data_IF_959033093091
#
_entry.id   IF_959033093091
#
_cell.length_a   1.000
_cell.length_b   1.000
_cell.length_c   1.000
_cell.angle_alpha   90.00
_cell.angle_beta   90.00
_cell.angle_gamma   90.00
#
_symmetry.space_group_name_H-M   'P 1'
#
loop_
_entity.id
_entity.type
_entity.pdbx_description
1 polymer ?
#
# COMPACT_ATOMS: atom_id res chain seq x y z
N UNK A 1 13.95 9.17 -6.57
CA UNK A 1 14.12 8.34 -8.01
C UNK A 1 12.50 8.60 -8.49
N UNK A 2 12.69 8.77 -10.53
CA UNK A 2 11.40 8.60 -11.03
C UNK A 2 11.10 6.98 -11.66
N UNK A 3 9.90 6.41 -11.74
CA UNK A 3 9.82 5.24 -12.20
C UNK A 3 9.21 5.78 -13.64
N UNK A 4 9.54 4.55 -14.63
CA UNK A 4 8.84 4.82 -16.25
C UNK A 4 7.45 4.39 -15.50
N UNK A 5 6.41 4.39 -16.86
CA UNK A 5 5.01 3.77 -16.74
C UNK A 5 5.03 2.08 -17.12
N UNK A 6 6.40 1.97 -17.77
CA UNK A 6 6.64 0.17 -17.96
C UNK A 6 6.53 -0.54 -16.46
N UNK A 7 7.51 0.63 -15.50
CA UNK A 7 8.17 -0.07 -13.77
C UNK A 7 6.50 -0.11 -12.96
N UNK A 8 5.81 1.07 -12.94
CA UNK A 8 4.61 1.33 -13.00
C UNK A 8 3.66 -0.10 -13.28
N UNK A 9 3.47 -0.20 -14.27
CA UNK A 9 2.39 -1.52 -15.66
C UNK A 9 2.66 -2.43 -14.73
N UNK A 10 4.19 -2.94 -14.40
CA UNK A 10 4.79 -4.28 -13.98
C UNK A 10 4.35 -4.14 -12.10
N UNK A 11 4.63 -3.33 -11.62
CA UNK A 11 4.21 -3.40 -10.00
C UNK A 11 2.87 -3.20 -10.01
N UNK A 12 2.21 -2.80 -10.66
CA UNK A 12 0.34 -3.08 -10.40
C UNK A 12 0.15 -4.19 -11.16
N UNK A 13 0.73 -5.04 -12.02
CA UNK A 13 0.17 -6.09 -12.21
C UNK A 13 0.74 -7.58 -11.34
N UNK A 14 2.04 -7.26 -10.59
CA UNK A 14 2.44 -7.92 -9.47
C UNK A 14 1.73 -8.00 -8.24
N UNK A 15 1.30 -6.45 -7.67
CA UNK A 15 0.32 -6.50 -6.95
C UNK A 15 -1.13 -7.56 -7.17
N UNK A 16 -1.61 -6.92 -8.41
CA UNK A 16 -2.81 -7.71 -9.13
C UNK A 16 -2.77 -9.61 -9.32
N UNK A 17 -1.39 -10.17 -9.21
CA UNK A 17 -0.87 -11.42 -9.42
C UNK A 17 -0.92 -12.12 -8.33
N UNK A 18 -0.33 -10.99 -7.06
CA UNK A 18 -0.44 -11.25 -5.19
C UNK A 18 -2.10 -11.58 -4.76
N UNK A 19 -2.68 -10.65 -4.93
CA UNK A 19 -4.11 -10.57 -4.59
C UNK A 19 -5.58 -10.98 -5.20
N UNK A 20 -4.71 -11.83 -5.90
CA UNK A 20 -5.46 -12.74 -7.38
C UNK A 20 -5.19 -13.87 -6.28
N UNK A 21 -3.97 -14.45 -5.49
CA UNK A 21 -4.08 -15.87 -4.53
C UNK A 21 -5.31 -15.33 -3.55
N UNK A 22 -6.05 -14.41 -3.48
CA UNK A 22 -7.21 -13.89 -2.42
C UNK A 22 -8.90 -14.04 -2.88
N UNK A 23 -8.71 -14.26 -4.39
CA UNK A 23 -9.69 -14.45 -5.30
C UNK A 23 -10.15 -16.03 -5.53
N UNK A 24 -10.69 -16.37 -3.83
CA UNK A 24 -11.18 -17.78 -4.16
C UNK A 24 -13.01 -17.77 -4.19
N UNK A 25 -13.67 -18.49 -4.64
CA UNK A 25 -15.01 -19.05 -4.46
C UNK A 25 -15.45 -19.39 -3.22
N UNK A 26 -15.01 -19.81 -2.24
CA UNK A 26 -14.51 -20.62 -1.34
C UNK A 26 -15.20 -19.84 -0.06
N UNK A 27 -16.25 -20.48 0.94
CA UNK A 27 -16.18 -19.42 2.12
C UNK A 27 -14.88 -19.34 3.05
N UNK A 28 -14.08 -19.62 2.48
CA UNK A 28 -12.68 -19.35 3.51
C UNK A 28 -12.06 -17.96 3.35
N UNK A 29 -12.59 -16.84 4.28
CA UNK A 29 -11.77 -15.64 4.32
C UNK A 29 -10.52 -15.98 5.02
N UNK A 30 -9.31 -15.47 4.05
CA UNK A 30 -8.17 -15.64 4.96
C UNK A 30 -8.01 -14.23 6.21
N UNK A 31 -7.23 -14.65 6.27
CA UNK A 31 -7.00 -13.28 7.53
C UNK A 31 -5.79 -13.06 7.70
N UNK A 32 -5.09 -11.78 6.82
CA UNK A 32 -3.49 -11.89 6.52
C UNK A 32 -3.71 -10.49 5.92
N UNK A 33 -2.38 -10.00 6.23
CA UNK A 33 -2.04 -8.69 5.88
C UNK A 33 -0.80 -8.66 4.38
N UNK A 34 -0.75 -7.95 3.39
CA UNK A 34 0.00 -7.69 2.54
C UNK A 34 1.46 -6.94 2.37
N UNK A 35 2.59 -7.85 2.28
CA UNK A 35 3.85 -7.03 2.81
C UNK A 35 4.13 -6.71 1.24
N UNK A 36 4.63 -5.93 0.79
CA UNK A 36 5.56 -5.26 -0.11
C UNK A 36 7.22 -4.79 0.17
N UNK A 37 7.60 -5.61 -0.14
CA UNK A 37 9.54 -5.75 0.27
C UNK A 37 10.10 -5.54 -1.23
N UNK A 38 10.63 -4.43 -1.26
CA UNK A 38 11.64 -3.60 -2.13
C UNK A 38 13.24 -3.76 -1.75
N UNK A 39 13.71 -4.28 -2.60
CA UNK A 39 15.00 -4.66 -2.91
C UNK A 39 16.09 -3.75 -3.28
N UNK A 40 16.96 -2.89 -2.99
CA UNK A 40 17.67 -1.95 -3.73
C UNK A 40 18.68 -3.32 -4.10
N UNK A 41 19.36 -3.78 -3.66
CA UNK A 41 20.69 -4.41 -4.52
C UNK A 41 20.24 -5.25 -5.24
N UNK A 42 18.95 -5.87 -5.45
CA UNK A 42 18.36 -6.80 -6.39
C UNK A 42 17.73 -5.83 -7.74
N UNK A 43 17.49 -4.86 -7.47
CA UNK A 43 15.80 -4.17 -7.78
C UNK A 43 14.62 -4.96 -7.51
N UNK A 44 14.32 -5.77 -7.17
CA UNK A 44 13.50 -6.24 -7.05
C UNK A 44 12.35 -5.32 -6.40
N UNK A 45 11.07 -6.05 -6.37
CA UNK A 45 10.07 -6.13 -5.53
C UNK A 45 9.53 -7.19 -5.13
N UNK A 46 9.74 -8.08 -3.85
CA UNK A 46 8.66 -9.23 -3.68
C UNK A 46 7.27 -8.94 -2.73
N UNK A 47 6.55 -9.75 -3.07
CA UNK A 47 5.34 -9.26 -2.50
C UNK A 47 5.01 -10.72 -1.68
N UNK A 48 4.43 -10.60 -0.08
CA UNK A 48 4.26 -11.65 0.67
C UNK A 48 2.97 -11.39 1.66
N UNK A 49 2.50 -12.71 2.02
CA UNK A 49 1.58 -12.47 3.06
C UNK A 49 2.06 -12.50 4.38
N UNK A 50 1.23 -12.30 5.37
CA UNK A 50 1.82 -12.26 6.94
C UNK A 50 2.97 -13.27 7.08
N UNK A 51 2.68 -14.76 6.79
CA UNK A 51 3.03 -15.81 7.33
C UNK A 51 4.42 -16.26 6.33
N UNK A 52 5.24 -14.87 5.94
CA UNK A 52 6.14 -14.97 5.14
C UNK A 52 6.41 -16.12 3.63
N UNK A 53 4.95 -16.17 3.12
CA UNK A 53 4.65 -16.94 1.64
C UNK A 53 4.50 -15.76 0.77
N UNK A 54 5.58 -16.10 -0.02
CA UNK A 54 5.89 -15.29 -1.42
C UNK A 54 4.54 -15.15 -2.47
N UNK A 55 3.81 -14.10 -2.59
CA UNK A 55 2.88 -14.14 -3.58
C UNK A 55 3.22 -13.91 -5.06
N UNK A 56 4.24 -12.84 -4.95
CA UNK A 56 4.55 -12.46 -6.39
C UNK A 56 5.60 -11.86 -5.90
N UNK A 57 6.60 -11.55 -7.11
CA UNK A 57 7.61 -10.93 -7.42
C UNK A 57 7.85 -10.06 -9.09
N UNK A 58 8.63 -9.05 -8.99
CA UNK A 58 9.12 -8.14 -10.35
C UNK A 58 10.59 -7.83 -9.93
N UNK A 59 11.14 -7.19 -11.38
CA UNK A 59 12.55 -6.52 -11.90
C UNK A 59 11.84 -5.56 -11.82
N UNK A 60 12.49 -4.33 -11.36
CA UNK A 60 12.41 -2.70 -11.77
C UNK A 60 13.83 -2.63 -11.82
N UNK A 61 14.06 -2.10 -13.20
CA UNK A 61 15.09 -1.91 -13.75
C UNK A 61 16.23 -0.59 -13.26
N UNK A 62 14.57 0.71 -12.64
CA UNK A 62 14.80 1.48 -12.29
C UNK A 62 15.48 1.74 -10.56
N UNK A 63 15.30 0.71 -10.17
CA UNK A 63 15.67 0.04 -8.25
C UNK A 63 17.42 -0.58 -8.66
N UNK A 64 17.35 -1.82 -9.35
CA UNK A 64 18.49 -1.96 -9.74
C UNK A 64 19.73 -1.24 -10.13
N UNK A 65 19.38 0.01 -10.68
CA UNK A 65 20.37 1.50 -10.92
C UNK A 65 20.52 2.40 -10.07
N UNK A 66 19.86 2.15 -9.11
CA UNK A 66 20.07 3.80 -8.08
C UNK A 66 20.65 3.59 -6.65
N UNK A 67 21.43 4.56 -6.62
CA UNK A 67 22.69 4.21 -5.69
C UNK A 67 22.36 5.57 -4.73
N UNK A 68 21.21 5.79 -4.26
CA UNK A 68 21.06 7.00 -3.34
C UNK A 68 20.73 6.13 -2.03
N UNK A 69 20.80 7.15 -1.06
CA UNK A 69 20.59 6.56 0.41
C UNK A 69 18.64 6.82 0.84
N UNK A 70 18.12 7.62 -0.16
CA UNK A 70 16.64 7.86 0.03
C UNK A 70 16.20 7.02 -0.62
N UNK A 71 16.53 5.27 -0.74
CA UNK A 71 15.49 4.46 -1.62
C UNK A 71 14.07 4.87 -1.39
N UNK A 72 14.08 3.89 0.07
CA UNK A 72 12.80 3.82 0.85
C UNK A 72 12.02 4.92 0.47
N UNK A 73 12.06 6.26 0.94
CA UNK A 73 11.75 7.57 0.55
C UNK A 73 11.30 7.64 -0.58
N UNK A 74 11.87 7.25 -1.66
CA UNK A 74 11.36 7.45 -3.07
C UNK A 74 10.33 6.19 -3.39
N UNK A 75 10.63 4.97 -2.48
CA UNK A 75 9.36 3.90 -3.22
C UNK A 75 7.97 4.02 -2.25
N UNK A 76 7.83 4.12 -1.40
CA UNK A 76 7.10 4.53 -0.24
C UNK A 76 6.10 5.15 -1.09
N UNK A 77 5.91 6.55 -1.52
CA UNK A 77 4.91 7.26 -2.25
C UNK A 77 4.56 6.66 -3.60
N UNK A 78 5.37 6.09 -4.37
CA UNK A 78 5.25 5.41 -5.62
C UNK A 78 4.46 4.16 -5.36
N UNK A 79 4.52 3.27 -4.33
CA UNK A 79 3.68 2.17 -3.94
C UNK A 79 2.55 2.30 -3.31
N UNK A 80 2.61 4.06 -2.63
CA UNK A 80 1.18 3.89 -1.87
C UNK A 80 0.04 4.46 -3.31
N UNK A 81 1.02 5.45 -4.01
CA UNK A 81 -0.07 6.03 -4.93
C UNK A 81 -0.72 4.80 -6.33
N UNK A 82 0.39 3.71 -6.32
CA UNK A 82 -0.44 2.40 -7.19
C UNK A 82 -1.30 1.75 -6.38
N UNK A 83 -1.07 1.85 -5.24
CA UNK A 83 -2.08 1.06 -4.38
C UNK A 83 -3.49 1.67 -4.46
N UNK A 84 -3.17 3.14 -4.25
CA UNK A 84 -4.35 4.02 -3.95
C UNK A 84 -4.93 3.87 -5.34
N UNK A 85 -4.92 3.99 -6.50
CA UNK A 85 -5.39 4.24 -7.59
C UNK A 85 -5.72 2.48 -8.10
N UNK A 86 -5.28 1.41 -7.34
CA UNK A 86 -6.27 -0.05 -7.62
C UNK A 86 -7.18 0.47 -6.97
N UNK A 87 -7.07 0.79 -5.93
CA UNK A 87 -8.53 0.87 -4.50
C UNK A 87 -9.67 1.39 -5.26
N UNK A 88 -9.29 2.52 -5.65
CA UNK A 88 -10.57 3.86 -6.40
C UNK A 88 -10.66 2.71 -8.16
N UNK A 89 -9.94 2.33 -8.69
CA UNK A 89 -10.31 1.38 -9.54
C UNK A 89 -11.22 -0.06 -9.17
N UNK A 90 -11.28 -0.34 -7.82
CA UNK A 90 -12.14 -1.24 -6.81
C UNK A 90 -11.54 -2.91 -7.50
N UNK A 91 -10.21 -2.79 -7.74
CA UNK A 91 -9.42 -4.00 -7.60
C UNK A 91 -9.53 -5.27 -6.49
N UNK A 92 -9.59 -4.55 -5.17
CA UNK A 92 -9.48 -5.10 -4.30
C UNK A 92 -11.12 -5.28 -3.50
N UNK A 93 -12.36 -5.25 -3.93
CA UNK A 93 -13.60 -5.67 -4.04
C UNK A 93 -14.08 -7.11 -3.64
N UNK A 94 -13.56 -7.95 -4.34
CA UNK A 94 -13.25 -9.34 -5.23
C UNK A 94 -12.40 -9.78 -3.96
N UNK A 95 -11.68 -9.78 -3.31
CA UNK A 95 -10.77 -10.29 -2.20
C UNK A 95 -11.35 -10.57 -1.10
N UNK A 96 -11.10 -12.13 -1.15
CA UNK A 96 -11.40 -12.88 0.15
C UNK A 96 -10.73 -12.52 1.63
N UNK A 97 -10.23 -11.62 1.92
CA UNK A 97 -9.06 -11.54 3.18
C UNK A 97 -10.05 -10.65 4.09
N UNK A 98 -10.14 -10.67 5.35
CA UNK A 98 -11.07 -9.95 6.15
C UNK A 98 -10.30 -8.86 6.61
N UNK A 99 -11.56 -7.93 6.73
CA UNK A 99 -11.44 -6.67 6.64
C UNK A 99 -11.16 -6.33 8.91
N UNK A 100 -10.67 -5.07 8.90
CA UNK A 100 -9.73 -5.01 8.27
C UNK A 100 -8.22 -5.73 7.64
N UNK A 101 -7.54 -5.33 6.44
CA UNK A 101 -6.08 -5.86 6.32
C UNK A 101 -5.17 -4.91 5.79
N UNK A 102 -4.41 -4.97 5.69
CA UNK A 102 -3.04 -3.58 5.14
C UNK A 102 -2.04 -3.86 4.04
N UNK A 103 -2.10 -2.80 3.33
CA UNK A 103 -0.75 -3.41 2.73
C UNK A 103 0.43 -2.59 3.34
N UNK A 104 1.58 -2.79 3.72
CA UNK A 104 2.63 -2.58 4.44
C UNK A 104 3.78 -2.91 3.64
N UNK A 105 4.64 -1.51 3.50
CA UNK A 105 6.22 -1.48 3.76
C UNK A 105 6.44 -1.82 4.05
N UNK A 106 7.77 -3.19 4.11
CA UNK A 106 8.70 -4.13 4.82
C UNK A 106 10.14 -3.41 4.73
N UNK A 107 10.77 -4.18 5.44
CA UNK A 107 12.83 -3.55 4.58
C UNK A 107 13.05 -5.56 4.58
N UNK A 108 14.44 -5.36 4.79
CA UNK A 108 15.02 -6.81 4.68
C UNK A 108 15.10 -7.01 5.52
N UNK A 109 14.65 -6.94 6.67
CA UNK A 109 14.17 -7.81 7.83
C UNK A 109 13.24 -8.07 8.33
N UNK A 110 12.64 -7.97 6.92
CA UNK A 110 10.24 -7.77 7.46
C UNK A 110 10.36 -6.91 8.83
N UNK A 111 11.00 -6.14 8.85
CA UNK A 111 10.64 -5.29 10.00
C UNK A 111 9.41 -3.90 8.84
N UNK A 112 8.27 -3.89 9.42
CA UNK A 112 7.11 -3.01 9.17
C UNK A 112 8.18 -1.53 8.71
N UNK A 113 8.40 -0.48 7.98
CA UNK A 113 8.36 1.03 7.30
C UNK A 113 7.33 1.79 7.63
N UNK A 114 6.39 0.55 7.03
CA UNK A 114 4.90 2.09 6.59
C UNK A 114 3.91 1.35 6.35
N UNK A 115 2.85 1.74 7.11
CA UNK A 115 1.71 1.50 6.02
C UNK A 115 1.21 2.43 5.31
N UNK A 116 0.86 1.23 3.86
CA UNK A 116 0.63 2.08 2.43
C UNK A 116 -0.47 2.24 2.18
N UNK A 117 -1.11 1.39 2.76
CA UNK A 117 -2.78 1.62 2.41
C UNK A 117 -3.66 0.41 3.88
N UNK A 118 -4.75 0.85 4.02
CA UNK A 118 -5.35 0.12 4.78
C UNK A 118 -6.77 0.48 4.12
N UNK A 119 -7.37 -1.17 4.03
CA UNK A 119 -8.82 -1.52 3.44
C UNK A 119 -9.84 -1.89 4.51
N UNK A 120 -10.54 -1.13 4.73
CA UNK A 120 -11.73 -1.62 5.29
C UNK A 120 -13.20 -0.80 5.03
N UNK A 121 -14.47 -1.40 5.69
CA UNK A 121 -15.59 -0.86 4.96
C UNK A 121 -15.65 0.20 5.54
N UNK A 122 -15.35 0.72 6.57
CA UNK A 122 -15.66 2.03 7.52
C UNK A 122 -14.65 3.05 6.62
N UNK A 123 -13.31 2.56 6.11
CA UNK A 123 -12.42 4.11 6.29
C UNK A 123 -12.68 4.77 5.20
N UNK A 124 -12.71 5.90 5.26
CA UNK A 124 -12.60 7.44 4.97
C UNK A 124 -10.69 7.59 4.78
N UNK A 125 -10.75 7.24 3.57
CA UNK A 125 -9.37 7.72 3.22
C UNK A 125 -9.04 9.08 3.51
N UNK A 126 -8.60 10.20 4.56
CA UNK A 126 -8.32 11.02 4.43
C UNK A 126 -6.53 11.64 3.87
N UNK A 127 -6.80 11.99 2.87
CA UNK A 127 -5.52 12.76 2.22
C UNK A 127 -4.86 13.64 3.39
N UNK A 128 -3.63 14.08 3.19
CA UNK A 128 -2.83 15.13 4.02
C UNK A 128 -3.59 16.73 3.78
N UNK A 129 -4.29 16.76 2.45
CA UNK A 129 -4.32 17.87 2.16
C UNK A 129 -6.03 18.02 2.92
N UNK A 130 -6.43 17.61 2.67
CA UNK A 130 -8.19 16.93 3.56
C UNK A 130 -7.84 17.07 4.98
N UNK A 131 -7.14 16.46 5.44
CA UNK A 131 -6.62 16.81 7.08
C UNK A 131 -6.00 18.55 7.57
N UNK A 132 -5.46 19.04 6.45
CA UNK A 132 -5.41 20.59 7.15
C UNK A 132 -6.54 21.33 6.78
N UNK A 133 -7.55 20.58 6.42
CA UNK A 133 -8.90 21.30 6.30
C UNK A 133 -9.85 21.44 8.11
N UNK A 134 -9.64 19.97 8.47
CA UNK A 134 -10.20 19.50 9.16
C UNK A 134 -9.97 20.11 10.41
N UNK A 135 -8.89 20.66 10.79
CA UNK A 135 -8.05 21.24 11.93
C UNK A 135 -8.85 22.53 11.94
N UNK A 136 -9.10 23.29 11.27
CA UNK A 136 -9.61 24.76 11.14
C UNK A 136 -11.22 24.20 11.61
N UNK A 137 -11.85 23.57 10.92
CA UNK A 137 -13.14 23.21 10.81
C UNK A 137 -13.51 22.70 12.88
N UNK A 138 -12.56 21.69 13.17
CA UNK A 138 -12.24 21.23 14.30
C UNK A 138 -12.16 22.51 15.38
N UNK A 139 -11.79 23.16 15.31
CA UNK A 139 -11.63 24.14 16.10
C UNK A 139 -12.56 25.73 15.94
N UNK A 140 -13.03 25.88 15.22
CA UNK A 140 -14.27 26.52 15.16
C UNK A 140 -15.41 25.55 15.47
N UNK A 141 -15.89 24.55 15.21
CA UNK A 141 -16.86 23.69 15.99
C UNK A 141 -16.55 23.42 17.51
N UNK A 142 -15.07 23.68 18.12
CA UNK A 142 -15.05 23.87 19.26
C UNK A 142 -15.69 25.32 20.14
N UNK A 143 -14.48 26.05 18.95
CA UNK A 143 -14.84 27.02 19.78
C UNK A 143 -16.73 27.43 19.75
N UNK A 144 -17.41 27.47 18.78
CA UNK A 144 -18.85 27.55 18.81
C UNK A 144 -19.46 26.71 20.01
N UNK A 145 -19.20 25.74 20.43
CA UNK A 145 -19.70 24.68 21.89
C UNK A 145 -19.40 25.52 23.03
N UNK A 146 -18.35 26.13 23.23
CA UNK A 146 -17.54 26.62 23.93
C UNK A 146 -18.48 27.88 24.60
N UNK A 147 -18.46 28.71 23.53
CA UNK A 147 -19.32 30.21 23.67
C UNK A 147 -20.51 29.79 23.56
N UNK A 148 -21.08 28.83 23.97
CA UNK A 148 -22.38 28.81 24.60
C UNK A 148 -22.78 28.21 26.12
#
# INVERSE_FOLDING_TARGET
MKLSQQSLSTIESAIQKAVGKYVCGCDQTAVTDIHLQPDQTSGQLTIFNDDDEELANVMIEEWATYDGDDFMENVEPSLKSILCRMKEAGDFEKITILKPYSFVLVDEDKETVAELLLVDDDTILVDDELLKGLDKELDEFLKNLLEK
#
